data_IF_658012699601
#
_entry.id   IF_658012699601
#
_cell.length_a   1.000
_cell.length_b   1.000
_cell.length_c   1.000
_cell.angle_alpha   90.00
_cell.angle_beta   90.00
_cell.angle_gamma   90.00
#
_symmetry.space_group_name_H-M   'P 1'
#
loop_
_entity.id
_entity.type
_entity.pdbx_description
1 polymer ?
#
# COMPACT_ATOMS: atom_id res chain seq x y z
N UNK A 1 -41.91 17.37 10.04
CA UNK A 1 -42.31 16.59 11.49
C UNK A 1 -41.06 16.19 11.73
N UNK A 2 -40.23 16.37 13.01
CA UNK A 2 -39.64 15.73 14.09
C UNK A 2 -40.20 14.73 14.93
N UNK A 3 -39.36 13.75 14.70
CA UNK A 3 -38.61 13.62 16.33
C UNK A 3 -37.46 13.60 17.08
N UNK A 4 -37.59 14.03 17.92
CA UNK A 4 -36.85 13.90 19.17
C UNK A 4 -37.16 12.83 20.02
N UNK A 5 -35.79 12.04 20.56
CA UNK A 5 -35.83 11.01 21.84
C UNK A 5 -34.48 11.30 22.60
N UNK A 6 -34.58 12.09 23.78
CA UNK A 6 -33.71 12.36 24.35
C UNK A 6 -33.33 11.37 25.60
N UNK A 7 -32.16 10.93 26.14
CA UNK A 7 -31.52 10.46 27.08
C UNK A 7 -31.82 10.49 28.59
N UNK A 8 -31.39 9.38 28.89
CA UNK A 8 -30.77 8.73 30.37
C UNK A 8 -30.47 7.35 30.90
N UNK A 9 -29.66 7.10 31.60
CA UNK A 9 -28.51 7.72 32.27
C UNK A 9 -27.74 7.07 32.93
N UNK A 10 -26.93 7.18 33.80
CA UNK A 10 -25.26 6.79 33.73
C UNK A 10 -25.21 5.22 34.87
N UNK A 11 -24.26 4.57 34.88
CA UNK A 11 -23.38 4.14 36.02
C UNK A 11 -21.46 3.74 35.62
N UNK A 12 -21.25 4.49 36.50
CA UNK A 12 -19.82 4.72 36.74
C UNK A 12 -19.33 3.30 37.36
N UNK A 13 -18.06 2.38 36.98
CA UNK A 13 -17.92 1.69 37.98
C UNK A 13 -16.14 1.09 37.41
N UNK A 14 -15.38 1.46 38.33
CA UNK A 14 -14.07 1.50 38.06
C UNK A 14 -13.61 -0.12 38.52
N UNK A 15 -12.67 -0.31 37.80
CA UNK A 15 -11.30 -1.58 37.72
C UNK A 15 -11.65 -2.48 37.45
N UNK A 16 -11.44 -2.97 36.66
CA UNK A 16 -10.03 -3.78 35.89
C UNK A 16 -9.45 -3.85 35.06
N UNK A 17 -7.93 -3.57 34.80
CA UNK A 17 -7.06 -4.02 33.95
C UNK A 17 -6.86 -5.27 34.22
N UNK A 18 -7.25 -5.84 32.52
CA UNK A 18 -7.33 -7.45 31.84
C UNK A 18 -6.66 -6.75 30.78
N UNK A 19 -5.66 -7.51 30.22
CA UNK A 19 -5.25 -7.28 29.08
C UNK A 19 -6.38 -7.24 27.89
N UNK A 20 -5.90 -6.12 27.39
CA UNK A 20 -7.02 -5.94 25.79
C UNK A 20 -6.44 -6.64 24.76
N UNK A 21 -7.24 -8.06 24.60
CA UNK A 21 -6.84 -8.82 23.06
C UNK A 21 -6.84 -8.06 21.90
N UNK A 22 -6.03 -8.34 21.02
CA UNK A 22 -5.82 -8.50 19.92
C UNK A 22 -7.09 -7.77 19.17
N UNK A 23 -6.82 -6.54 18.16
CA UNK A 23 -7.89 -6.16 17.33
C UNK A 23 -8.21 -6.26 15.42
N UNK A 24 -7.89 -8.28 15.97
CA UNK A 24 -7.87 -8.61 14.46
C UNK A 24 -8.74 -10.03 15.20
N UNK A 25 -9.70 -10.43 15.85
CA UNK A 25 -10.35 -11.53 16.77
C UNK A 25 -9.86 -12.67 16.09
N UNK A 26 -9.36 -12.51 14.96
CA UNK A 26 -8.90 -13.90 13.71
C UNK A 26 -7.97 -14.68 14.82
N UNK A 27 -8.14 -15.75 15.57
CA UNK A 27 -6.78 -16.50 16.20
C UNK A 27 -6.02 -16.98 15.10
N UNK A 28 -6.17 -17.10 14.17
CA UNK A 28 -5.78 -17.67 12.85
C UNK A 28 -4.56 -16.61 12.49
N UNK A 29 -4.46 -15.27 12.23
CA UNK A 29 -3.64 -14.19 12.06
C UNK A 29 -2.46 -14.48 12.67
N UNK A 30 -1.47 -14.71 11.92
CA UNK A 30 -0.13 -14.38 12.38
C UNK A 30 0.63 -14.73 11.14
N UNK A 31 1.90 -14.69 11.12
CA UNK A 31 3.46 -15.86 11.05
C UNK A 31 3.39 -16.96 11.27
N UNK A 32 3.52 -17.82 10.69
CA UNK A 32 3.81 -18.97 11.32
C UNK A 32 5.61 -19.77 10.41
N UNK A 33 6.29 -20.16 11.24
CA UNK A 33 7.67 -21.11 10.67
C UNK A 33 6.91 -22.51 10.40
N UNK A 34 7.03 -22.87 9.21
CA UNK A 34 7.15 -23.92 8.48
C UNK A 34 8.27 -25.19 9.30
N UNK A 35 8.00 -26.87 8.60
CA UNK A 35 9.21 -27.07 8.92
C UNK A 35 10.27 -27.32 8.01
N UNK A 36 9.89 -26.85 6.84
CA UNK A 36 10.85 -26.34 6.01
C UNK A 36 11.99 -25.32 6.04
N UNK A 37 11.60 -24.46 7.24
CA UNK A 37 12.15 -23.31 7.72
C UNK A 37 11.49 -21.61 6.88
N UNK A 38 10.36 -21.93 6.30
CA UNK A 38 10.08 -21.12 4.96
C UNK A 38 9.11 -20.18 6.79
N UNK A 39 8.82 -18.89 6.01
CA UNK A 39 7.37 -18.51 7.00
C UNK A 39 6.18 -17.90 5.99
N UNK A 40 5.30 -18.00 6.42
CA UNK A 40 3.95 -17.85 6.16
C UNK A 40 3.02 -17.46 6.49
N UNK A 41 3.41 -15.91 6.09
CA UNK A 41 1.82 -15.22 6.56
C UNK A 41 0.41 -15.73 6.19
N UNK A 42 -0.09 -15.23 7.34
CA UNK A 42 -1.63 -15.32 7.22
C UNK A 42 -2.31 -14.40 7.76
N UNK A 43 -3.34 -13.24 6.89
CA UNK A 43 -4.22 -11.91 7.23
C UNK A 43 -5.15 -12.37 7.07
N UNK A 44 -6.26 -11.42 7.53
CA UNK A 44 -7.32 -10.87 7.42
C UNK A 44 -7.52 -10.76 6.04
N UNK A 45 -8.71 -10.80 5.65
CA UNK A 45 -9.23 -10.14 4.16
C UNK A 45 -11.16 -9.94 4.85
N UNK A 46 -11.14 -9.23 3.65
CA UNK A 46 -13.01 -9.08 3.59
C UNK A 46 -13.43 -10.27 3.85
N UNK A 47 -14.76 -10.98 4.53
CA UNK A 47 -15.71 -11.60 4.85
C UNK A 47 -15.32 -12.57 5.97
N UNK A 48 -15.28 -13.63 5.88
CA UNK A 48 -14.79 -15.13 6.68
C UNK A 48 -13.74 -15.85 5.90
N UNK A 49 -12.72 -14.94 4.94
CA UNK A 49 -12.05 -15.77 4.43
C UNK A 49 -10.51 -14.64 4.72
N UNK A 50 -9.28 -15.75 4.15
CA UNK A 50 -7.80 -15.19 5.24
C UNK A 50 -6.97 -14.97 3.66
N UNK A 51 -5.89 -14.26 3.73
CA UNK A 51 -5.08 -14.51 2.72
C UNK A 51 -3.39 -15.02 3.17
N UNK A 52 -2.74 -16.26 2.13
CA UNK A 52 -1.36 -16.16 2.72
C UNK A 52 -0.36 -16.07 1.91
N UNK A 53 0.82 -15.64 2.46
CA UNK A 53 1.82 -15.24 1.81
C UNK A 53 3.10 -15.85 1.83
N UNK A 54 3.66 -15.99 1.19
CA UNK A 54 5.30 -16.53 1.19
C UNK A 54 6.26 -15.28 0.63
N UNK A 55 7.55 -15.24 1.50
CA UNK A 55 8.48 -14.61 1.36
C UNK A 55 8.51 -14.35 0.26
N UNK A 56 8.84 -15.33 -0.22
CA UNK A 56 9.02 -15.64 -2.26
C UNK A 56 7.78 -15.16 -3.17
N UNK A 57 6.47 -14.72 -2.50
CA UNK A 57 5.81 -13.50 -3.71
C UNK A 57 4.53 -14.85 -3.85
N UNK A 58 5.01 -15.93 -3.76
CA UNK A 58 3.78 -17.25 -3.78
C UNK A 58 2.63 -16.57 -2.37
N UNK A 59 0.44 -15.99 -2.91
CA UNK A 59 -0.18 -16.07 -2.09
C UNK A 59 -1.38 -17.31 -2.50
N UNK A 60 -2.13 -16.74 -1.75
CA UNK A 60 -3.75 -17.36 -1.97
C UNK A 60 -4.51 -16.87 -1.62
N UNK A 61 -6.11 -17.10 -1.47
CA UNK A 61 -7.08 -16.84 -1.00
C UNK A 61 -7.77 -17.84 0.03
N UNK A 62 -7.27 -18.41 1.25
CA UNK A 62 -7.84 -19.02 1.79
C UNK A 62 -9.66 -19.43 2.48
N UNK A 63 -10.28 -20.05 1.38
CA UNK A 63 -11.56 -20.40 2.29
C UNK A 63 -12.02 -21.64 3.14
N UNK A 64 -12.99 -20.94 4.08
CA UNK A 64 -12.80 -21.88 5.87
C UNK A 64 -13.80 -23.34 5.00
N UNK A 65 -14.08 -24.60 5.49
CA UNK A 65 -14.67 -25.30 4.94
C UNK A 65 -15.39 -26.13 5.99
N UNK A 66 -16.30 -26.85 6.38
CA UNK A 66 -17.32 -27.26 7.63
C UNK A 66 -16.73 -28.22 8.05
N UNK A 67 -15.50 -28.50 7.95
CA UNK A 67 -14.65 -29.49 8.70
C UNK A 67 -13.45 -28.58 9.47
N UNK A 68 -13.21 -27.88 9.36
CA UNK A 68 -12.35 -26.80 10.24
C UNK A 68 -11.52 -26.40 9.24
N UNK A 69 -10.82 -27.05 8.22
CA UNK A 69 -9.67 -26.98 7.14
C UNK A 69 -10.27 -25.76 6.29
N UNK A 70 -8.93 -25.57 5.46
CA UNK A 70 -9.55 -24.48 4.73
C UNK A 70 -8.64 -24.50 3.44
N UNK A 71 -9.53 -24.58 2.26
CA UNK A 71 -8.91 -25.03 0.96
C UNK A 71 -8.35 -23.32 0.31
N UNK A 72 -7.37 -23.08 -0.46
CA UNK A 72 -6.46 -22.01 -1.05
C UNK A 72 -6.66 -22.35 -2.83
N UNK A 73 -6.91 -20.66 -3.22
CA UNK A 73 -7.06 -20.66 -4.30
C UNK A 73 -5.64 -19.65 -5.01
N UNK A 74 -5.32 -19.92 -5.98
CA UNK A 74 -3.95 -19.44 -6.53
C UNK A 74 -4.42 -17.56 -6.27
N UNK A 75 -3.62 -17.02 -5.67
CA UNK A 75 -3.82 -15.73 -5.66
C UNK A 75 -5.08 -14.88 -6.04
N UNK A 76 -6.01 -14.43 -6.64
CA UNK A 76 -6.83 -13.68 -6.89
C UNK A 76 -7.92 -14.13 -7.63
N UNK A 77 -7.41 -15.48 -8.66
CA UNK A 77 -7.51 -15.89 -9.92
C UNK A 77 -9.44 -16.50 -9.39
N UNK A 78 -9.25 -17.07 -8.44
CA UNK A 78 -10.19 -17.57 -7.66
C UNK A 78 -10.52 -19.26 -8.37
N UNK A 79 -9.14 -19.78 -9.10
CA UNK A 79 -8.82 -20.98 -9.25
C UNK A 79 -8.17 -21.82 -7.95
N UNK A 80 -8.42 -22.92 -8.13
CA UNK A 80 -8.09 -24.22 -6.92
C UNK A 80 -6.47 -24.49 -7.16
N UNK A 81 -5.43 -24.09 -6.29
CA UNK A 81 -4.13 -24.23 -6.33
C UNK A 81 -3.51 -25.49 -5.71
N UNK A 82 -4.74 -26.16 -4.90
CA UNK A 82 -4.19 -27.49 -4.70
C UNK A 82 -3.90 -27.67 -2.88
N UNK A 83 -3.52 -26.63 -2.47
CA UNK A 83 -3.50 -26.28 -0.90
C UNK A 83 -4.13 -26.47 -0.20
N UNK A 84 -4.22 -27.09 0.92
CA UNK A 84 -5.03 -27.01 2.14
C UNK A 84 -4.44 -26.45 3.59
N UNK A 85 -5.05 -25.76 4.19
CA UNK A 85 -4.24 -25.47 5.48
C UNK A 85 -5.55 -25.86 6.67
N UNK A 86 -4.67 -26.07 7.84
CA UNK A 86 -5.14 -26.72 8.57
C UNK A 86 -4.68 -25.91 10.30
N UNK A 87 -5.45 -25.67 10.70
CA UNK A 87 -5.28 -25.30 12.23
C UNK A 87 -5.97 -25.86 12.96
N UNK A 88 -4.90 -26.65 13.76
CA UNK A 88 -5.27 -27.46 14.78
C UNK A 88 -5.72 -26.94 16.37
N UNK A 89 -5.12 -25.92 16.65
CA UNK A 89 -5.63 -25.10 17.65
C UNK A 89 -4.68 -23.82 17.90
N UNK A 90 -6.17 -22.90 17.98
CA UNK A 90 -5.39 -21.32 18.05
C UNK A 90 -4.37 -21.09 19.03
N UNK A 91 -4.54 -21.93 20.30
CA UNK A 91 -3.77 -21.53 21.56
C UNK A 91 -2.62 -22.23 21.77
N UNK A 92 -2.19 -23.39 20.98
CA UNK A 92 -1.03 -23.71 20.26
C UNK A 92 -0.21 -23.15 19.36
N UNK A 93 -0.82 -22.25 18.38
CA UNK A 93 -0.33 -21.14 17.72
C UNK A 93 0.06 -22.54 16.15
N UNK A 94 -0.48 -24.15 16.42
CA UNK A 94 0.02 -24.74 15.15
C UNK A 94 -0.63 -25.12 13.87
N UNK A 95 -0.02 -24.47 12.75
CA UNK A 95 -0.70 -24.84 11.26
C UNK A 95 -0.21 -26.08 10.36
N UNK A 96 -0.66 -26.60 9.69
CA UNK A 96 -0.07 -27.42 8.62
C UNK A 96 -0.67 -27.09 7.58
N UNK A 97 0.06 -26.73 6.94
CA UNK A 97 0.32 -25.47 5.61
C UNK A 97 0.74 -26.54 4.00
N UNK A 98 -0.20 -26.96 3.54
CA UNK A 98 0.02 -28.40 2.63
C UNK A 98 0.16 -29.54 3.18
N UNK A 99 1.68 -30.06 2.81
CA UNK A 99 2.46 -31.10 4.17
C UNK A 99 3.39 -30.35 4.79
N UNK A 100 3.10 -29.12 4.75
CA UNK A 100 4.39 -28.75 6.02
C UNK A 100 3.44 -28.39 7.42
N UNK A 101 3.92 -28.89 8.25
CA UNK A 101 3.29 -28.55 9.99
C UNK A 101 4.31 -27.08 10.01
N UNK A 102 3.86 -26.50 10.66
CA UNK A 102 4.13 -25.21 11.51
C UNK A 102 3.85 -24.56 12.82
N UNK A 103 4.73 -23.36 12.94
CA UNK A 103 4.07 -22.95 14.16
C UNK A 103 4.26 -20.99 14.58
N UNK A 104 3.46 -20.92 14.93
CA UNK A 104 3.15 -19.37 14.99
C UNK A 104 4.79 -19.13 15.53
N UNK A 105 5.03 -17.93 15.12
CA UNK A 105 6.24 -16.90 15.31
C UNK A 105 5.95 -16.23 16.59
N UNK A 106 6.51 -15.91 17.59
CA UNK A 106 6.18 -15.11 18.46
C UNK A 106 6.74 -13.25 17.98
N UNK A 107 6.05 -12.75 18.31
CA UNK A 107 6.38 -11.42 18.09
C UNK A 107 6.73 -11.01 19.46
N UNK A 108 7.51 -9.45 20.17
CA UNK A 108 7.30 -8.47 20.85
C UNK A 108 6.27 -7.36 20.31
N UNK A 109 5.20 -7.42 21.17
CA UNK A 109 4.23 -6.66 20.01
C UNK A 109 3.96 -4.88 21.37
N UNK A 110 4.16 -3.82 21.16
CA UNK A 110 3.59 -2.86 21.69
C UNK A 110 2.24 -2.08 20.79
N UNK A 111 1.77 -2.09 21.00
CA UNK A 111 0.54 -1.05 20.89
C UNK A 111 0.58 0.39 21.92
N UNK A 112 0.75 1.62 21.02
CA UNK A 112 0.60 2.86 21.36
C UNK A 112 0.01 3.50 20.45
N UNK A 113 -0.30 5.00 21.65
CA UNK A 113 -1.01 6.37 20.56
C UNK A 113 0.16 7.40 20.74
N UNK A 114 0.15 7.83 19.69
CA UNK A 114 0.86 9.17 19.42
C UNK A 114 0.74 10.88 18.94
N UNK A 115 0.69 11.46 19.09
CA UNK A 115 0.93 12.60 18.59
C UNK A 115 1.48 12.94 16.95
N UNK A 116 -0.07 12.72 16.48
CA UNK A 116 0.51 13.12 14.72
C UNK A 116 0.85 14.67 14.80
N UNK A 117 1.22 15.32 13.44
CA UNK A 117 0.97 16.57 12.81
C UNK A 117 -0.40 17.29 13.53
N UNK A 118 0.20 18.29 14.47
CA UNK A 118 -1.39 19.15 14.74
C UNK A 118 -2.42 18.78 16.07
N UNK A 119 -1.57 17.86 16.36
CA UNK A 119 -2.13 17.48 17.77
C UNK A 119 -2.62 16.27 17.93
N UNK A 120 -3.12 15.89 16.62
CA UNK A 120 -3.72 14.81 16.13
C UNK A 120 -3.49 13.53 17.23
N UNK A 121 -4.41 11.78 17.56
CA UNK A 121 -3.82 10.88 18.11
C UNK A 121 -4.01 10.02 17.19
N UNK A 122 -2.97 9.25 16.58
CA UNK A 122 -2.66 8.30 16.04
C UNK A 122 -2.23 6.67 16.60
N UNK A 123 -2.85 5.79 15.94
CA UNK A 123 -2.38 4.33 16.56
C UNK A 123 -1.39 3.94 15.60
N UNK A 124 -0.46 3.08 17.07
CA UNK A 124 0.66 2.42 16.48
C UNK A 124 1.03 1.33 17.04
N UNK A 125 1.68 0.42 16.10
CA UNK A 125 2.32 -0.95 16.72
C UNK A 125 3.95 -1.09 16.37
N UNK A 126 4.37 -1.35 17.33
CA UNK A 126 5.86 -1.75 17.54
C UNK A 126 5.49 -2.95 17.25
N UNK A 127 6.37 -3.85 16.25
CA UNK A 127 6.43 -5.41 15.69
C UNK A 127 7.67 -5.83 16.26
N UNK A 128 8.35 -6.11 17.10
CA UNK A 128 9.81 -6.65 17.29
C UNK A 128 9.80 -8.27 16.75
N UNK A 129 11.23 -9.17 15.94
CA UNK A 129 11.27 -10.20 16.37
C UNK A 129 11.74 -10.09 17.67
N UNK A 130 11.74 -11.96 18.48
CA UNK A 130 11.76 -12.12 19.70
C UNK A 130 13.49 -11.72 20.06
N UNK A 131 13.65 -11.52 21.17
CA UNK A 131 15.21 -11.24 21.65
C UNK A 131 16.13 -10.08 21.69
N UNK A 132 16.83 -10.31 22.17
CA UNK A 132 17.45 -8.50 22.74
C UNK A 132 18.76 -7.86 22.09
N UNK A 133 19.13 -8.58 20.80
CA UNK A 133 19.95 -7.81 19.66
C UNK A 133 19.11 -7.07 18.90
N UNK A 134 20.44 -5.86 18.58
CA UNK A 134 19.67 -5.02 17.53
C UNK A 134 19.70 -5.36 16.24
N UNK A 135 18.01 -4.68 15.28
CA UNK A 135 17.75 -4.69 14.45
C UNK A 135 17.55 -3.82 13.58
N UNK A 136 17.25 -3.51 12.50
CA UNK A 136 17.10 -2.81 11.48
C UNK A 136 15.76 -2.50 11.96
N UNK A 137 14.62 -1.18 11.68
CA UNK A 137 13.40 -0.97 12.03
C UNK A 137 13.16 0.31 10.85
N UNK A 138 11.63 -0.34 10.29
CA UNK A 138 11.27 0.39 9.04
C UNK A 138 9.55 0.49 9.48
N UNK A 139 9.69 1.87 9.13
CA UNK A 139 8.11 2.46 9.60
C UNK A 139 7.55 2.37 8.13
N UNK A 140 6.08 1.67 8.15
CA UNK A 140 5.28 1.39 7.34
C UNK A 140 4.67 2.46 6.73
N UNK A 141 4.70 3.34 5.71
CA UNK A 141 3.81 4.35 5.48
C UNK A 141 2.74 3.60 4.61
N UNK A 142 1.34 3.74 4.65
CA UNK A 142 0.40 3.03 3.32
C UNK A 142 -0.43 3.99 2.55
N UNK A 143 -0.61 3.18 1.28
CA UNK A 143 -1.24 4.15 0.33
C UNK A 143 -2.40 4.90 0.95
N UNK A 144 -3.42 5.39 -0.33
CA UNK A 144 -4.51 6.12 0.00
C UNK A 144 -5.78 5.14 0.26
N UNK A 145 -5.05 3.75 0.84
CA UNK A 145 -6.46 3.09 1.44
C UNK A 145 -6.59 3.99 3.06
N UNK A 146 -8.37 3.83 2.96
CA UNK A 146 -8.95 3.82 4.00
C UNK A 146 -9.11 3.17 5.73
N UNK A 147 -8.53 2.11 5.00
CA UNK A 147 -8.50 0.55 5.89
C UNK A 147 -7.14 0.70 7.08
N UNK A 148 -7.57 0.20 8.54
CA UNK A 148 -6.55 0.22 9.13
C UNK A 148 -5.22 -0.62 8.77
N UNK A 149 -4.22 0.02 8.76
CA UNK A 149 -2.95 -0.71 8.21
C UNK A 149 -2.46 -1.34 9.52
N UNK A 150 -2.71 -1.45 10.59
CA UNK A 150 -2.29 -2.28 11.94
C UNK A 150 -2.81 -3.53 11.83
N UNK A 151 -4.01 -3.74 11.20
CA UNK A 151 -5.09 -5.04 10.35
C UNK A 151 -4.59 -5.39 9.27
N UNK A 152 -4.21 -4.75 8.46
CA UNK A 152 -3.92 -5.20 6.86
C UNK A 152 -3.07 -5.22 6.11
N UNK A 153 -1.57 -4.65 6.71
CA UNK A 153 -0.65 -4.22 5.98
C UNK A 153 0.46 -5.70 6.63
N UNK A 154 0.45 -5.97 5.64
CA UNK A 154 1.26 -7.86 5.90
C UNK A 154 2.95 -7.49 6.39
N UNK A 155 3.50 -6.58 5.67
CA UNK A 155 4.63 -6.56 6.27
C UNK A 155 4.79 -6.10 7.57
N UNK A 156 4.03 -5.98 7.99
CA UNK A 156 3.93 -5.71 9.59
C UNK A 156 4.25 -7.21 10.12
N UNK A 157 3.68 -9.06 9.33
CA UNK A 157 3.79 -10.00 9.93
C UNK A 157 5.07 -10.58 9.37
N UNK A 158 5.55 -10.33 7.60
CA UNK A 158 6.64 -10.43 7.35
C UNK A 158 7.88 -10.03 7.14
N UNK A 159 8.36 -9.04 7.95
CA UNK A 159 9.59 -8.44 7.96
C UNK A 159 9.98 -9.17 9.60
N UNK A 160 8.96 -9.15 10.38
CA UNK A 160 9.40 -9.60 11.62
C UNK A 160 9.98 -11.16 11.59
N UNK A 161 9.29 -11.46 11.02
CA UNK A 161 9.58 -13.21 10.44
C UNK A 161 11.21 -13.06 9.74
N UNK A 162 11.33 -12.04 9.35
CA UNK A 162 12.87 -12.28 9.09
C UNK A 162 13.93 -11.62 9.63
N UNK A 163 13.41 -11.14 10.65
CA UNK A 163 14.34 -10.53 11.60
C UNK A 163 14.23 -8.97 11.81
N UNK A 164 13.84 -8.20 11.05
CA UNK A 164 13.35 -6.64 10.49
C UNK A 164 12.33 -6.45 11.50
N UNK A 165 12.70 -5.44 12.82
CA UNK A 165 11.48 -4.43 13.37
C UNK A 165 10.41 -3.99 12.73
N UNK A 166 9.45 -3.89 13.04
CA UNK A 166 8.10 -2.72 12.36
C UNK A 166 7.53 -1.87 13.16
N UNK A 167 7.43 -0.49 12.37
CA UNK A 167 6.49 0.00 12.96
C UNK A 167 5.33 0.61 12.43
N UNK A 168 4.26 0.12 12.62
CA UNK A 168 2.40 0.01 11.39
C UNK A 168 2.12 1.07 12.49
N UNK A 169 1.19 1.88 11.88
CA UNK A 169 0.27 3.00 12.01
C UNK A 169 -1.19 2.89 11.53
N UNK A 170 -1.88 3.34 12.18
CA UNK A 170 -3.12 3.54 11.27
C UNK A 170 -2.97 5.28 10.70
N UNK A 171 -3.21 5.39 9.59
CA UNK A 171 -2.86 6.90 9.24
C UNK A 171 -4.20 8.00 9.64
N UNK A 172 -4.14 8.93 10.18
CA UNK A 172 -5.41 10.01 10.44
C UNK A 172 -6.85 9.76 9.83
N UNK A 173 -7.81 9.42 10.79
CA UNK A 173 -9.06 9.11 9.73
C UNK A 173 -8.92 7.68 9.71
N UNK A 174 -8.38 6.85 9.98
CA UNK A 174 -8.37 5.12 9.42
C UNK A 174 -8.06 4.63 10.45
N UNK A 175 -8.94 3.39 10.48
CA UNK A 175 -8.70 2.67 12.04
C UNK A 175 -9.30 3.19 12.96
N UNK A 176 -7.87 2.60 14.22
CA UNK A 176 -7.67 3.59 15.39
C UNK A 176 -7.28 4.85 15.41
N UNK A 177 -6.81 5.42 14.55
CA UNK A 177 -6.65 6.91 14.58
C UNK A 177 -7.52 8.19 14.60
N UNK A 178 -7.48 8.91 15.28
CA UNK A 178 -7.96 10.46 15.15
C UNK A 178 -8.41 10.58 14.27
N UNK A 179 -8.61 12.29 13.87
CA UNK A 179 -8.47 13.35 12.75
C UNK A 179 -9.39 13.02 11.23
N UNK A 180 -9.26 13.65 10.39
CA UNK A 180 -10.30 13.33 9.44
C UNK A 180 -8.87 12.88 8.29
N UNK A 181 -9.61 11.76 7.81
CA UNK A 181 -8.77 11.49 6.18
C UNK A 181 -8.54 12.15 5.21
N UNK A 182 -6.96 12.18 4.77
CA UNK A 182 -6.18 13.55 3.70
C UNK A 182 -5.62 12.46 2.66
N UNK A 183 -5.39 13.30 1.64
CA UNK A 183 -4.57 12.72 1.05
C UNK A 183 -3.39 13.95 0.71
N UNK A 184 -3.18 15.13 1.76
CA UNK A 184 -2.43 16.10 1.65
C UNK A 184 -0.91 15.56 1.83
N UNK A 185 -0.14 15.23 0.93
CA UNK A 185 1.31 14.33 1.39
C UNK A 185 2.14 15.51 2.51
N UNK A 186 2.28 16.78 2.59
CA UNK A 186 2.47 17.53 3.65
C UNK A 186 2.51 16.99 5.12
N UNK A 187 0.96 16.85 5.19
CA UNK A 187 0.53 16.59 6.47
C UNK A 187 0.85 15.24 6.74
N UNK A 188 0.93 14.03 6.00
CA UNK A 188 1.29 12.67 5.80
C UNK A 188 2.26 12.67 6.59
N UNK A 189 3.03 13.63 5.45
CA UNK A 189 4.68 13.39 5.52
C UNK A 189 5.46 13.72 7.01
N UNK A 190 4.65 14.98 7.70
CA UNK A 190 4.48 15.07 9.22
C UNK A 190 4.78 14.38 10.35
N UNK A 191 3.16 13.46 9.73
CA UNK A 191 2.57 12.09 10.53
C UNK A 191 3.63 11.10 10.75
N UNK A 192 4.47 10.97 9.13
CA UNK A 192 5.35 9.46 8.65
C UNK A 192 6.46 10.43 9.77
N UNK A 193 6.80 11.17 10.33
CA UNK A 193 7.84 11.71 10.77
C UNK A 193 7.53 11.18 12.42
N UNK A 194 6.25 12.15 12.99
CA UNK A 194 5.77 11.51 14.13
C UNK A 194 5.99 10.10 14.71
N UNK A 195 5.56 9.02 13.58
CA UNK A 195 5.62 7.87 13.77
C UNK A 195 6.95 7.21 13.88
N UNK A 196 8.19 7.99 13.34
CA UNK A 196 9.49 7.77 13.20
C UNK A 196 10.00 7.77 14.47
N UNK A 197 9.66 9.05 14.95
CA UNK A 197 10.07 9.12 16.69
C UNK A 197 9.39 8.24 17.62
N UNK A 198 8.50 7.99 17.64
CA UNK A 198 8.16 6.80 18.31
C UNK A 198 7.98 5.32 18.52
N UNK A 199 8.31 5.10 17.16
CA UNK A 199 8.80 3.90 16.57
C UNK A 199 10.40 3.49 17.05
N UNK A 200 11.20 4.85 17.07
CA UNK A 200 12.29 4.86 17.73
C UNK A 200 12.93 4.60 19.51
N UNK A 201 11.84 5.40 19.69
CA UNK A 201 11.25 5.39 21.18
C UNK A 201 10.99 4.20 21.71
N UNK A 202 10.12 3.45 21.25
CA UNK A 202 9.41 1.97 21.68
C UNK A 202 10.88 1.10 21.22
N UNK A 203 11.72 0.89 20.23
CA UNK A 203 12.52 0.41 20.23
C UNK A 203 13.85 0.46 21.16
N UNK A 204 14.14 1.69 21.30
CA UNK A 204 14.79 1.56 22.03
C UNK A 204 16.60 1.08 21.70
N UNK A 205 17.10 0.91 22.67
CA UNK A 205 18.58 0.60 22.16
C UNK A 205 18.05 -0.91 21.38
N UNK A 206 17.32 -1.29 21.29
CA UNK A 206 17.22 -2.24 19.66
C UNK A 206 17.13 -2.22 18.50
N UNK A 207 17.01 -0.68 18.20
CA UNK A 207 16.59 -0.06 17.27
C UNK A 207 18.12 0.15 16.70
N UNK A 208 18.46 -0.85 15.30
CA UNK A 208 19.72 -0.61 14.26
C UNK A 208 19.04 0.81 13.32
N UNK A 209 19.31 0.13 12.13
CA UNK A 209 19.60 1.21 11.09
C UNK A 209 17.37 1.47 11.23
N UNK A 210 17.38 2.46 10.73
CA UNK A 210 15.82 2.50 10.60
C UNK A 210 15.28 3.43 9.44
N UNK A 211 14.27 3.08 9.06
CA UNK A 211 14.02 4.08 7.64
C UNK A 211 12.70 3.83 7.69
N UNK A 212 11.70 4.47 6.08
CA UNK A 212 10.62 3.71 5.61
C UNK A 212 10.39 3.29 4.60
N UNK A 213 9.25 2.85 4.85
CA UNK A 213 8.34 1.87 3.00
C UNK A 213 7.44 2.35 2.88
N UNK A 214 6.88 2.90 1.62
CA UNK A 214 5.80 3.55 0.90
C UNK A 214 5.37 3.21 -0.04
N UNK A 215 4.24 2.27 0.16
CA UNK A 215 3.66 1.89 -1.49
C UNK A 215 2.76 3.17 -2.10
N UNK A 216 2.59 3.37 -3.06
CA UNK A 216 1.50 3.99 -3.78
C UNK A 216 1.90 5.37 -3.33
N UNK A 217 0.75 6.04 -3.12
CA UNK A 217 0.96 7.33 -2.56
C UNK A 217 2.15 7.91 -1.51
N UNK A 218 2.42 6.67 -0.69
CA UNK A 218 3.48 6.55 -0.49
C UNK A 218 5.04 7.04 -0.84
N UNK A 219 4.65 7.06 -1.92
CA UNK A 219 5.88 7.53 -3.46
C UNK A 219 5.77 8.98 -3.10
N UNK A 220 5.08 9.45 -2.59
CA UNK A 220 5.20 10.98 -2.50
C UNK A 220 5.53 11.55 -1.24
N UNK A 221 5.11 10.92 -0.19
CA UNK A 221 5.19 10.88 0.98
C UNK A 221 6.46 10.55 1.90
N UNK A 222 6.72 9.58 1.30
CA UNK A 222 8.27 9.05 1.93
C UNK A 222 9.37 10.14 2.04
N UNK A 223 9.49 10.47 0.54
CA UNK A 223 10.17 11.73 0.21
C UNK A 223 10.67 12.77 0.86
N UNK A 224 9.43 13.13 1.04
CA UNK A 224 8.87 14.29 2.05
C UNK A 224 9.23 14.10 3.18
N UNK A 225 8.48 12.98 3.98
CA UNK A 225 9.41 12.33 5.24
C UNK A 225 10.75 12.56 5.86
N UNK A 226 11.52 12.12 4.34
CA UNK A 226 13.10 11.74 4.64
C UNK A 226 14.18 13.16 4.82
N UNK A 227 13.21 14.24 4.29
CA UNK A 227 13.88 15.33 3.99
C UNK A 227 13.59 16.33 5.54
N UNK A 228 12.51 16.01 6.17
CA UNK A 228 12.06 16.62 7.03
C UNK A 228 13.02 16.10 8.40
N UNK A 229 12.86 14.64 8.24
CA UNK A 229 13.73 14.23 9.58
C UNK A 229 14.98 12.66 9.41
N UNK A 230 16.07 12.70 9.93
CA UNK A 230 16.88 11.89 9.23
C UNK A 230 16.73 10.37 9.40
N UNK A 231 16.64 9.60 8.40
CA UNK A 231 16.30 8.45 8.12
C UNK A 231 17.81 7.61 7.34
N UNK A 232 17.55 6.32 7.70
CA UNK A 232 19.20 5.34 6.93
C UNK A 232 18.89 5.04 5.81
N UNK A 233 17.27 4.79 5.34
CA UNK A 233 17.03 4.60 4.14
C UNK A 233 15.32 4.71 3.98
N UNK A 234 15.48 4.93 2.54
CA UNK A 234 13.68 4.87 2.32
C UNK A 234 13.74 4.21 0.96
N UNK A 235 12.45 3.13 1.09
CA UNK A 235 12.30 2.23 0.01
C UNK A 235 10.50 3.05 -0.64
N UNK A 236 10.35 3.10 -1.71
CA UNK A 236 9.46 3.30 -2.56
C UNK A 236 9.17 2.19 -3.39
N UNK A 237 7.92 1.45 -3.11
CA UNK A 237 7.11 0.66 -3.84
C UNK A 237 6.03 0.91 -4.58
N UNK A 238 5.97 0.85 -6.06
CA UNK A 238 4.81 0.90 -6.71
C UNK A 238 4.39 2.14 -6.72
N UNK A 239 5.22 3.46 -6.55
CA UNK A 239 4.69 4.98 -6.47
C UNK A 239 5.66 5.84 -7.49
N UNK A 240 5.30 6.94 -7.41
CA UNK A 240 5.51 7.80 -8.61
C UNK A 240 5.89 9.27 -8.22
N UNK A 241 6.70 9.02 -9.45
CA UNK A 241 7.93 10.74 -9.15
C UNK A 241 7.42 11.75 -10.44
N UNK A 242 5.88 11.88 -10.13
CA UNK A 242 5.49 12.70 -11.56
C UNK A 242 4.06 13.11 -10.75
N UNK A 243 3.52 14.04 -11.20
CA UNK A 243 2.06 14.76 -10.47
C UNK A 243 1.30 13.74 -10.61
N UNK A 244 0.11 14.12 -9.55
CA UNK A 244 -1.17 13.20 -10.02
C UNK A 244 -1.90 13.85 -10.69
N UNK A 245 -1.85 14.84 -11.47
CA UNK A 245 -2.46 14.95 -12.97
C UNK A 245 -1.63 13.99 -13.84
N UNK A 246 -0.18 13.87 -14.00
CA UNK A 246 0.79 13.18 -14.60
C UNK A 246 0.38 11.81 -14.61
N UNK A 247 0.35 11.28 -13.33
CA UNK A 247 -0.42 9.79 -12.83
C UNK A 247 -1.51 9.75 -13.94
N UNK A 248 -2.56 10.34 -13.68
CA UNK A 248 -3.83 9.89 -14.38
C UNK A 248 -3.95 9.75 -16.06
N UNK A 249 -3.03 11.31 -16.47
CA UNK A 249 -3.01 10.91 -18.09
C UNK A 249 -1.99 9.62 -18.27
N UNK A 250 -0.80 9.18 -17.81
CA UNK A 250 -0.21 8.19 -17.97
C UNK A 250 -0.61 6.82 -17.71
N UNK A 251 -1.75 6.35 -16.73
CA UNK A 251 -2.64 6.26 -16.58
C UNK A 251 -3.51 5.95 -17.49
N UNK A 252 -4.40 6.77 -18.21
CA UNK A 252 -5.01 6.63 -19.42
C UNK A 252 -4.48 6.12 -20.77
N UNK A 253 -3.15 6.99 -21.01
CA UNK A 253 -2.38 6.68 -21.86
C UNK A 253 -1.82 5.22 -22.11
N UNK A 254 -1.73 4.39 -20.94
CA UNK A 254 -1.38 2.91 -20.85
C UNK A 254 -2.68 2.23 -21.35
N UNK A 255 -3.39 2.30 -20.49
CA UNK A 255 -4.77 1.64 -20.79
C UNK A 255 -5.20 1.82 -22.34
N UNK A 256 -4.61 2.86 -23.05
CA UNK A 256 -5.39 3.03 -24.37
C UNK A 256 -4.15 2.20 -25.21
N UNK A 257 -3.01 2.02 -24.58
CA UNK A 257 -2.28 0.95 -25.60
C UNK A 257 -2.45 -0.10 -25.02
N UNK A 258 -3.03 -0.51 -24.16
CA UNK A 258 -3.26 -1.65 -23.66
C UNK A 258 -3.87 -2.48 -24.38
N UNK A 259 -5.02 -1.65 -24.51
CA UNK A 259 -6.51 -2.25 -25.72
C UNK A 259 -6.36 -1.60 -27.04
N UNK A 260 -4.88 -1.38 -27.44
CA UNK A 260 -4.45 -0.98 -28.67
C UNK A 260 -5.63 -0.25 -29.55
N UNK A 261 -5.65 0.86 -28.75
CA UNK A 261 -6.15 1.92 -29.64
C UNK A 261 -5.29 2.89 -30.33
N UNK A 262 -5.59 3.85 -31.30
CA UNK A 262 -4.85 4.38 -32.30
C UNK A 262 -3.82 5.63 -31.60
N UNK A 263 -2.99 6.16 -31.52
CA UNK A 263 -2.77 7.77 -30.74
C UNK A 263 -3.51 8.97 -31.06
N UNK A 264 -4.43 8.43 -31.98
CA UNK A 264 -5.55 9.62 -32.26
C UNK A 264 -6.93 9.74 -31.41
N UNK A 265 -7.15 8.41 -30.85
CA UNK A 265 -7.90 8.06 -29.72
C UNK A 265 -7.61 8.37 -28.23
N UNK A 266 -5.90 7.63 -28.19
CA UNK A 266 -5.58 8.45 -27.31
C UNK A 266 -5.45 10.10 -26.85
N UNK A 267 -5.51 10.47 -27.69
CA UNK A 267 -5.30 12.17 -27.74
C UNK A 267 -6.63 12.74 -27.09
N UNK A 268 -8.00 12.12 -27.62
CA UNK A 268 -8.97 12.17 -27.22
C UNK A 268 -9.71 11.51 -26.28
N UNK A 269 -8.78 10.69 -25.53
CA UNK A 269 -9.08 10.14 -24.26
C UNK A 269 -8.37 11.45 -23.44
N UNK A 270 -6.91 11.20 -23.61
CA UNK A 270 -6.52 12.46 -22.88
C UNK A 270 -7.11 13.41 -22.64
N UNK A 271 -7.95 14.39 -23.94
CA UNK A 271 -8.54 15.50 -23.50
C UNK A 271 -9.79 15.55 -22.87
N UNK A 272 -10.00 14.01 -22.72
CA UNK A 272 -11.60 13.69 -21.65
C UNK A 272 -10.96 13.63 -20.25
N UNK A 273 -9.66 13.33 -20.26
CA UNK A 273 -9.26 12.96 -18.97
C UNK A 273 -8.69 14.75 -18.59
N UNK A 274 -7.73 15.62 -19.05
CA UNK A 274 -7.66 16.72 -18.58
C UNK A 274 -9.40 17.28 -17.90
N UNK A 275 -10.18 17.57 -18.54
CA UNK A 275 -11.62 17.85 -18.87
C UNK A 275 -11.77 17.26 -17.22
N UNK A 276 -12.09 15.80 -17.11
CA UNK A 276 -12.31 15.17 -16.03
C UNK A 276 -11.49 15.41 -15.13
N UNK A 277 -10.50 15.79 -14.81
CA UNK A 277 -9.40 16.38 -13.65
C UNK A 277 -9.58 17.47 -13.30
N UNK A 278 -10.21 18.85 -13.98
CA UNK A 278 -10.33 19.75 -13.79
C UNK A 278 -11.63 19.88 -12.97
N UNK A 279 -12.48 18.99 -13.28
CA UNK A 279 -13.97 19.24 -12.15
C UNK A 279 -13.29 18.61 -11.52
N UNK A 280 -12.54 17.10 -10.98
CA UNK A 280 -11.78 16.38 -9.96
C UNK A 280 -11.27 18.00 -8.60
N UNK A 281 -10.41 18.65 -9.59
CA UNK A 281 -9.65 19.50 -8.73
C UNK A 281 -10.59 20.43 -8.19
N UNK A 282 -11.23 21.09 -9.28
CA UNK A 282 -12.11 21.90 -8.86
C UNK A 282 -13.63 21.69 -8.01
N UNK A 283 -13.38 20.10 -7.81
CA UNK A 283 -14.88 19.53 -6.99
C UNK A 283 -16.26 19.74 -7.73
N UNK A 284 -16.22 19.92 -9.30
CA UNK A 284 -17.04 19.98 -10.06
C UNK A 284 -17.66 21.65 -9.80
N UNK A 285 -17.06 22.64 -8.93
CA UNK A 285 -17.29 24.04 -9.25
C UNK A 285 -17.27 24.93 -10.60
N UNK A 286 -16.08 24.24 -11.03
CA UNK A 286 -15.61 24.36 -12.44
C UNK A 286 -15.90 23.42 -13.76
N UNK A 287 -15.93 23.60 -15.11
CA UNK A 287 -15.58 22.64 -15.94
C UNK A 287 -16.52 21.99 -16.59
N UNK A 288 -17.87 21.64 -15.41
CA UNK A 288 -18.15 20.09 -15.28
C UNK A 288 -19.12 20.29 -16.95
N UNK A 289 -19.40 21.70 -17.07
CA UNK A 289 -20.27 21.47 -18.65
C UNK A 289 -19.78 21.23 -20.05
N UNK A 290 -18.28 21.77 -19.70
CA UNK A 290 -17.47 21.66 -20.86
C UNK A 290 -16.69 20.16 -20.98
N UNK A 291 -16.74 19.19 -19.69
CA UNK A 291 -16.33 17.82 -19.12
C UNK A 291 -17.39 17.37 -19.57
N UNK A 292 -19.11 17.23 -19.49
CA UNK A 292 -20.20 16.47 -19.92
C UNK A 292 -20.35 16.39 -21.20
N UNK A 293 -20.05 17.99 -22.31
CA UNK A 293 -20.07 18.30 -23.54
C UNK A 293 -19.11 17.06 -24.24
N UNK A 294 -17.85 17.03 -23.24
CA UNK A 294 -16.67 16.25 -24.09
C UNK A 294 -17.48 14.63 -23.96
N UNK A 295 -18.22 14.12 -22.50
CA UNK A 295 -18.48 13.06 -22.21
C UNK A 295 -19.37 12.52 -23.39
N UNK A 296 -20.72 13.49 -23.62
CA UNK A 296 -21.69 13.25 -24.94
C UNK A 296 -21.22 13.13 -25.58
N UNK A 297 -20.17 13.73 -26.63
CA UNK A 297 -19.52 13.67 -27.52
C UNK A 297 -18.89 12.32 -28.22
N UNK A 298 -18.19 12.26 -27.19
CA UNK A 298 -17.55 11.00 -27.58
C UNK A 298 -17.58 9.78 -26.52
N UNK A 299 -18.99 9.75 -25.98
CA UNK A 299 -19.73 7.94 -25.62
C UNK A 299 -20.01 7.05 -26.41
N UNK A 300 -19.81 7.52 -27.52
CA UNK A 300 -20.09 5.89 -28.97
C UNK A 300 -18.70 5.87 -29.43
N UNK A 301 -17.49 6.39 -29.30
CA UNK A 301 -16.38 5.82 -29.82
C UNK A 301 -15.71 4.76 -29.18
N UNK A 302 -14.99 3.68 -30.22
CA UNK A 302 -14.44 1.82 -29.29
C UNK A 302 -13.91 2.48 -28.49
N UNK A 303 -12.93 3.33 -27.98
CA UNK A 303 -11.99 3.69 -26.92
C UNK A 303 -12.57 3.90 -25.79
N UNK A 304 -14.13 4.83 -25.41
CA UNK A 304 -14.41 5.11 -24.66
C UNK A 304 -14.90 4.13 -23.47
N UNK A 305 -15.05 3.05 -23.77
CA UNK A 305 -15.30 2.33 -22.56
C UNK A 305 -13.89 1.28 -21.95
N UNK A 306 -13.05 1.84 -22.90
CA UNK A 306 -11.59 1.02 -22.37
C UNK A 306 -10.82 2.34 -21.44
N UNK A 307 -11.18 3.63 -21.15
CA UNK A 307 -10.68 4.81 -20.46
C UNK A 307 -11.05 4.12 -18.90
N UNK A 308 -10.07 4.25 -18.43
CA UNK A 308 -9.75 4.17 -16.66
C UNK A 308 -9.54 6.00 -16.22
N UNK A 309 -8.11 6.03 -16.36
CA UNK A 309 -7.53 7.07 -15.47
C UNK A 309 -7.86 6.52 -13.62
N UNK A 310 -6.61 6.91 -12.54
CA UNK A 310 -7.14 6.56 -11.47
C UNK A 310 -8.40 8.05 -10.74
N UNK A 311 -8.35 9.37 -11.32
CA UNK A 311 -9.43 9.85 -11.30
C UNK A 311 -10.33 10.39 -11.82
N UNK A 312 -10.43 10.42 -13.38
CA UNK A 312 -10.87 10.47 -14.53
C UNK A 312 -12.04 9.40 -14.44
N UNK A 313 -11.65 7.72 -14.38
CA UNK A 313 -13.07 7.36 -13.80
C UNK A 313 -13.87 7.21 -12.83
N UNK A 314 -12.79 7.81 -11.78
CA UNK A 314 -13.84 8.20 -10.44
C UNK A 314 -15.26 9.20 -10.94
N UNK A 315 -14.57 10.20 -11.87
CA UNK A 315 -15.51 11.09 -11.94
C UNK A 315 -16.52 11.05 -13.16
N UNK A 316 -16.18 10.31 -14.22
CA UNK A 316 -16.76 9.84 -15.42
C UNK A 316 -18.15 9.25 -15.15
N UNK A 317 -18.65 8.76 -14.79
CA UNK A 317 -19.88 8.41 -14.47
C UNK A 317 -20.65 9.32 -13.64
N UNK A 318 -20.33 9.88 -12.88
CA UNK A 318 -20.91 10.91 -11.87
C UNK A 318 -21.28 12.11 -12.62
N UNK A 319 -22.86 12.90 -12.18
CA UNK A 319 -23.04 13.91 -12.22
C UNK A 319 -22.86 14.80 -11.31
N UNK A 320 -22.95 16.16 -11.32
CA UNK A 320 -22.96 17.42 -10.34
C UNK A 320 -22.61 17.11 -9.08
N UNK A 321 -23.80 17.32 -9.04
CA UNK A 321 -24.20 16.33 -7.39
C UNK A 321 -23.96 15.71 -6.59
N UNK A 322 -23.13 14.72 -7.44
CA UNK A 322 -22.63 13.27 -7.05
C UNK A 322 -20.97 13.57 -6.76
N UNK A 323 -20.31 14.44 -7.59
CA UNK A 323 -18.92 15.05 -7.69
C UNK A 323 -18.69 15.10 -6.74
N UNK A 324 -19.44 16.44 -5.62
CA UNK A 324 -19.16 17.06 -4.23
C UNK A 324 -19.14 16.03 -2.83
N UNK A 325 -19.46 14.98 -2.95
CA UNK A 325 -19.53 13.68 -2.90
C UNK A 325 -18.55 12.96 -2.30
N UNK A 326 -18.18 12.73 -3.77
CA UNK A 326 -17.15 11.47 -4.00
C UNK A 326 -15.63 12.39 -3.15
N UNK A 327 -15.69 14.09 -3.65
CA UNK A 327 -14.40 14.89 -2.76
C UNK A 327 -14.69 14.77 -1.28
N UNK A 328 -15.34 14.40 -0.72
CA UNK A 328 -14.91 14.56 0.43
C UNK A 328 -15.29 12.74 1.02
N UNK A 329 -15.76 11.92 0.58
CA UNK A 329 -15.38 10.03 0.41
C UNK A 329 -14.35 9.86 0.02
N UNK A 330 -13.79 10.56 -0.39
CA UNK A 330 -12.24 10.24 -1.40
C UNK A 330 -10.61 10.92 -0.77
N UNK A 331 -11.16 12.29 0.10
CA UNK A 331 -10.37 12.81 0.50
C UNK A 331 -9.35 14.12 -0.89
N UNK A 332 -10.25 13.81 -2.31
CA UNK A 332 -9.87 14.88 -3.53
C UNK A 332 -9.82 16.15 -3.34
N UNK A 333 -10.68 16.71 -2.06
CA UNK A 333 -10.19 17.90 -1.50
C UNK A 333 -9.60 18.64 -1.25
N UNK A 334 -8.43 17.08 -0.55
CA UNK A 334 -6.96 17.60 0.10
C UNK A 334 -6.03 16.96 -1.30
N UNK A 335 -6.13 16.46 -2.36
CA UNK A 335 -5.33 15.89 -2.94
C UNK A 335 -4.37 17.31 -3.79
N UNK A 336 -3.39 17.19 -3.71
CA UNK A 336 -2.30 18.15 -4.33
C UNK A 336 -2.13 17.96 -5.51
N UNK A 337 -2.93 17.92 -6.67
CA UNK A 337 -2.77 17.64 -7.69
C UNK A 337 -1.57 18.03 -8.97
N UNK A 338 -1.16 19.75 -8.31
CA UNK A 338 0.20 19.90 -8.84
C UNK A 338 1.22 19.50 -7.94
N UNK A 339 1.11 18.59 -7.05
CA UNK A 339 2.43 18.18 -6.24
C UNK A 339 3.61 17.93 -7.32
N UNK A 340 4.57 18.93 -6.99
CA UNK A 340 6.03 18.45 -7.94
C UNK A 340 7.17 17.76 -7.60
N UNK A 341 7.51 16.16 -7.38
CA UNK A 341 7.99 15.73 -6.49
C UNK A 341 9.61 15.27 -6.77
N UNK A 342 10.05 16.14 -8.07
CA UNK A 342 11.45 16.46 -8.52
C UNK A 342 12.28 16.92 -7.78
N UNK A 343 11.70 18.69 -7.10
CA UNK A 343 12.22 19.12 -5.91
C UNK A 343 12.67 18.45 -5.15
N UNK A 344 12.01 17.87 -4.61
CA UNK A 344 12.03 16.44 -3.04
C UNK A 344 12.84 15.86 -3.35
N UNK A 345 13.00 15.11 -4.47
CA UNK A 345 13.83 13.80 -4.85
C UNK A 345 15.62 14.44 -5.35
N UNK A 346 15.52 15.44 -5.76
CA UNK A 346 16.83 15.88 -5.98
C UNK A 346 17.19 16.44 -4.79
N UNK A 347 16.42 17.09 -3.57
CA UNK A 347 17.07 17.69 -2.01
C UNK A 347 17.56 16.71 -1.60
N UNK A 348 16.66 15.36 -1.69
CA UNK A 348 17.12 14.30 -0.73
C UNK A 348 18.52 13.60 -0.69
N UNK A 349 19.23 13.36 0.19
CA UNK A 349 20.07 12.83 0.58
C UNK A 349 20.36 11.00 1.29
N UNK A 350 18.91 11.52 1.57
CA UNK A 350 18.46 9.41 2.30
C UNK A 350 18.77 8.47 1.16
N UNK A 351 19.80 7.62 1.31
CA UNK A 351 19.60 5.90 0.52
C UNK A 351 18.14 5.71 0.19
N UNK A 352 17.75 5.30 -1.60
CA UNK A 352 16.33 4.94 -1.32
C UNK A 352 16.44 3.54 -2.81
N UNK A 353 15.40 3.20 -2.37
CA UNK A 353 15.35 2.39 -3.28
C UNK A 353 13.55 2.01 -3.61
N UNK A 354 13.50 2.21 -5.28
CA UNK A 354 12.69 2.11 -5.92
C UNK A 354 11.98 0.91 -6.82
N UNK A 355 11.17 0.63 -6.92
CA UNK A 355 10.49 -0.55 -7.03
C UNK A 355 9.30 -0.66 -7.48
N UNK A 356 9.45 -0.88 -8.89
CA UNK A 356 7.92 -0.76 -10.04
C UNK A 356 8.04 -1.72 -10.59
N UNK A 357 6.60 -1.59 -10.97
CA UNK A 357 5.80 -2.76 -12.08
C UNK A 357 6.16 -2.05 -13.31
N UNK A 358 6.48 -3.02 -14.51
CA UNK A 358 6.29 -2.38 -15.75
C UNK A 358 5.07 -1.96 -16.38
N UNK A 359 3.84 -2.83 -15.83
CA UNK A 359 2.80 -2.90 -16.42
C UNK A 359 1.36 -2.28 -15.58
N UNK A 360 1.85 -1.42 -14.25
CA UNK A 360 1.35 -1.06 -13.85
C UNK A 360 0.21 0.11 -14.19
N UNK A 361 -0.97 -0.02 -14.36
CA UNK A 361 -1.84 0.37 -14.45
C UNK A 361 -2.38 1.96 -13.54
N UNK A 362 -2.16 1.70 -12.29
CA UNK A 362 -2.95 3.18 -11.23
C UNK A 362 -1.35 3.70 -10.95
N UNK A 363 0.00 3.19 -11.04
CA UNK A 363 1.02 4.11 -11.26
C UNK A 363 1.88 3.53 -12.22
N UNK A 364 1.86 4.02 -13.34
CA UNK A 364 2.46 4.30 -14.47
C UNK A 364 3.90 4.47 -14.24
N UNK A 365 5.09 3.44 -14.37
CA UNK A 365 6.25 3.37 -13.79
C UNK A 365 7.31 4.21 -15.34
N UNK A 366 6.67 3.94 -15.88
CA UNK A 366 7.88 4.57 -17.44
C UNK A 366 8.66 5.72 -16.97
N UNK A 367 7.67 6.79 -16.90
CA UNK A 367 8.12 8.28 -16.44
C UNK A 367 9.15 9.03 -15.44
N UNK A 368 8.69 7.71 -14.16
CA UNK A 368 9.12 7.66 -12.89
C UNK A 368 9.99 7.07 -13.16
N UNK A 369 10.58 5.46 -13.69
CA UNK A 369 11.39 4.76 -14.11
C UNK A 369 12.92 5.98 -14.71
N UNK A 370 12.17 6.55 -15.83
CA UNK A 370 12.79 7.28 -16.14
C UNK A 370 14.14 8.63 -15.29
N UNK A 371 12.85 9.41 -14.68
CA UNK A 371 13.26 10.36 -13.57
C UNK A 371 14.31 9.84 -12.33
N UNK A 372 14.16 8.68 -11.97
CA UNK A 372 14.72 7.93 -10.97
C UNK A 372 16.36 7.62 -11.47
N UNK A 373 16.17 7.23 -12.58
CA UNK A 373 17.42 6.74 -13.72
C UNK A 373 18.18 8.09 -13.37
N UNK A 374 17.82 9.32 -13.93
CA UNK A 374 18.20 10.34 -13.98
C UNK A 374 18.90 10.72 -12.87
N UNK A 375 18.47 11.26 -11.64
CA UNK A 375 18.75 10.87 -10.28
C UNK A 375 19.74 9.87 -10.21
N UNK A 376 19.99 8.48 -10.27
CA UNK A 376 21.40 7.91 -10.15
C UNK A 376 22.31 8.25 -10.76
N UNK A 377 22.13 8.91 -12.50
CA UNK A 377 23.60 9.26 -13.10
C UNK A 377 23.80 10.93 -12.68
N UNK A 378 22.94 11.33 -11.97
CA UNK A 378 23.56 12.46 -11.46
C UNK A 378 24.40 12.50 -10.41
N UNK A 379 24.14 11.28 -9.55
CA UNK A 379 25.14 10.83 -8.49
C UNK A 379 24.61 10.97 -7.30
N UNK A 380 22.90 10.35 -7.06
CA UNK A 380 22.35 10.26 -5.79
C UNK A 380 21.94 9.03 -5.59
N UNK A 381 21.89 8.86 -4.21
CA UNK A 381 21.93 7.49 -3.72
C UNK A 381 20.74 6.45 -4.01
N UNK A 382 19.82 6.82 -4.89
CA UNK A 382 18.97 5.66 -5.37
C UNK A 382 19.13 4.16 -6.08
N UNK A 383 18.14 3.33 -5.94
CA UNK A 383 18.34 1.81 -6.20
C UNK A 383 17.33 2.10 -7.29
N UNK A 384 16.79 1.46 -8.73
CA UNK A 384 15.80 1.81 -9.26
C UNK A 384 15.74 -0.14 -9.20
N UNK A 385 15.20 -0.90 -9.21
CA UNK A 385 14.40 -1.88 -9.88
C UNK A 385 12.86 -2.13 -10.41
N UNK A 386 12.69 -2.17 -11.73
CA UNK A 386 11.68 -2.49 -12.37
C UNK A 386 11.60 -3.93 -12.58
N UNK A 387 10.08 -4.64 -12.33
CA UNK A 387 9.78 -5.83 -11.99
C UNK A 387 8.62 -6.24 -13.51
N UNK A 388 9.12 -6.62 -14.74
CA UNK A 388 8.70 -6.71 -15.91
C UNK A 388 7.48 -7.62 -15.43
N UNK A 389 6.14 -7.70 -16.40
CA UNK A 389 4.78 -7.44 -16.33
C UNK A 389 4.13 -7.69 -14.91
N UNK A 390 4.61 -6.76 -14.02
CA UNK A 390 4.03 -6.95 -12.61
C UNK A 390 3.26 -5.42 -13.40
N UNK A 391 1.92 -5.31 -12.32
CA UNK A 391 0.82 -4.47 -11.93
C UNK A 391 1.07 -3.91 -10.88
N UNK A 392 0.15 -2.98 -10.49
CA UNK A 392 -0.03 -2.08 -8.85
C UNK A 392 0.08 -3.21 -7.98
N UNK A 393 0.77 -3.03 -6.62
CA UNK A 393 1.14 -3.72 -5.71
C UNK A 393 2.40 -4.78 -5.55
N UNK A 394 3.29 -4.64 -6.86
CA UNK A 394 4.28 -5.50 -7.50
C UNK A 394 3.49 -6.68 -7.84
N UNK A 395 2.74 -6.98 -8.27
CA UNK A 395 1.60 -8.55 -8.73
C UNK A 395 1.74 -8.79 -9.97
N UNK A 396 2.80 -10.18 -10.12
CA UNK A 396 2.22 -10.22 -11.63
C UNK A 396 0.31 -10.83 -11.72
N UNK A 397 0.09 -10.91 -13.14
CA UNK A 397 -1.44 -11.00 -13.07
C UNK A 397 -1.38 -12.05 -14.45
N UNK A 398 -2.33 -12.65 -14.65
CA UNK A 398 -3.03 -13.39 -16.03
C UNK A 398 -4.60 -12.51 -16.55
N UNK A 399 -4.54 -12.78 -17.83
CA UNK A 399 -6.53 -12.14 -18.32
C UNK A 399 -6.89 -13.67 -18.14
N UNK A 400 -8.09 -13.34 -17.30
CA UNK A 400 -9.59 -13.87 -17.56
C UNK A 400 -10.02 -13.89 -18.97
N UNK A 401 -11.18 -14.53 -19.06
CA UNK A 401 -11.91 -14.96 -20.38
C UNK A 401 -12.36 -13.37 -21.02
N UNK A 402 -12.50 -12.78 -20.13
CA UNK A 402 -13.05 -11.20 -20.94
C UNK A 402 -11.75 -10.06 -21.09
N UNK A 403 -10.63 -10.79 -20.43
CA UNK A 403 -9.09 -9.53 -20.96
C UNK A 403 -8.84 -9.43 -19.71
N UNK A 404 -9.91 -9.29 -18.36
CA UNK A 404 -9.55 -8.49 -17.34
C UNK A 404 -8.70 -8.51 -16.51
N UNK A 405 -7.57 -8.41 -15.90
CA UNK A 405 -6.39 -8.68 -15.38
C UNK A 405 -6.48 -8.96 -14.03
N UNK A 406 -6.15 -10.65 -13.49
CA UNK A 406 -6.23 -11.16 -12.04
C UNK A 406 -4.61 -11.27 -11.34
N UNK A 407 -4.80 -10.59 -10.24
CA UNK A 407 -3.70 -10.73 -9.54
C UNK A 407 -3.22 -12.13 -9.84
N UNK A 408 -1.83 -12.34 -9.33
CA UNK A 408 -1.51 -14.09 -9.35
C UNK A 408 -0.46 -14.29 -7.91
N UNK A 409 0.14 -13.35 -7.90
CA UNK A 409 1.62 -13.62 -7.06
C UNK A 409 1.89 -12.53 -7.21
N UNK A 410 2.73 -12.14 -5.73
CA UNK A 410 3.83 -10.92 -5.90
C UNK A 410 5.09 -11.38 -6.61
N UNK A 411 5.63 -10.18 -7.39
CA UNK A 411 6.83 -10.23 -8.30
C UNK A 411 8.08 -10.96 -7.63
N UNK A 412 8.56 -12.49 -8.04
CA UNK A 412 9.69 -13.12 -7.49
C UNK A 412 10.89 -11.93 -6.68
N UNK A 413 10.76 -12.24 -5.39
CA UNK A 413 12.53 -11.39 -5.29
C UNK A 413 11.74 -9.89 -4.57
N UNK A 414 10.54 -9.75 -5.16
CA UNK A 414 10.26 -8.08 -4.15
C UNK A 414 10.51 -7.90 -3.27
N UNK A 415 9.95 -8.70 -2.04
CA UNK A 415 10.25 -9.12 -0.32
C UNK A 415 11.51 -9.25 -0.07
N UNK A 416 12.51 -9.49 -0.82
CA UNK A 416 13.74 -10.12 -0.34
C UNK A 416 15.00 -8.97 -0.30
N UNK A 417 14.16 -8.36 -1.99
CA UNK A 417 15.10 -6.83 -1.78
C UNK A 417 14.73 -5.90 -0.58
N UNK A 418 13.61 -5.85 -0.77
CA UNK A 418 13.36 -4.46 0.53
C UNK A 418 13.63 -5.22 1.49
N UNK A 419 13.99 -6.56 2.09
CA UNK A 419 14.54 -6.66 3.68
C UNK A 419 16.22 -6.78 3.37
N UNK A 420 16.70 -7.00 1.89
CA UNK A 420 18.50 -6.59 2.03
C UNK A 420 18.38 -5.10 2.11
N UNK A 421 17.96 -4.45 1.19
CA UNK A 421 18.02 -2.87 1.67
C UNK A 421 17.79 -2.37 3.01
N UNK A 422 17.00 -2.97 3.42
CA UNK A 422 16.53 -2.47 4.64
C UNK A 422 17.97 -2.93 5.79
N UNK A 423 18.37 -4.39 5.27
CA UNK A 423 19.68 -4.40 6.64
C UNK A 423 21.03 -3.71 5.97
N UNK A 424 20.92 -3.61 4.44
CA UNK A 424 22.82 -3.45 4.03
C UNK A 424 22.53 -1.99 3.36
N UNK A 425 21.75 -1.37 3.20
CA UNK A 425 21.23 0.14 2.69
C UNK A 425 21.58 -0.28 0.92
N UNK A 426 21.55 -1.55 0.33
CA UNK A 426 21.91 -2.05 -0.81
C UNK A 426 21.35 -2.86 -1.15
N UNK A 427 20.84 -3.77 -2.68
CA UNK A 427 20.75 -4.93 -3.44
C UNK A 427 21.82 -5.35 -3.72
N UNK A 428 21.53 -6.68 -3.84
CA UNK A 428 22.39 -7.97 -4.86
C UNK A 428 21.94 -7.73 -6.31
N UNK A 429 22.69 -8.24 -7.06
CA UNK A 429 22.75 -8.74 -8.48
C UNK A 429 21.18 -9.21 -9.06
N UNK A 430 20.82 -9.78 -8.11
CA UNK A 430 19.59 -10.63 -8.82
C UNK A 430 18.11 -10.74 -7.73
N UNK A 431 17.08 -10.25 -8.17
CA UNK A 431 15.67 -10.48 -7.23
C UNK A 431 14.84 -11.00 -8.66
N UNK A 432 14.32 -12.13 -8.64
CA UNK A 432 13.69 -12.70 -9.73
C UNK A 432 13.94 -12.58 -10.93
N UNK A 433 13.79 -11.56 -12.18
CA UNK A 433 13.70 -11.13 -12.72
C UNK A 433 13.61 -9.80 -12.90
N UNK A 434 13.48 -8.93 -12.23
CA UNK A 434 13.92 -7.45 -12.03
C UNK A 434 15.19 -7.11 -12.18
N UNK A 435 14.85 -6.00 -13.49
CA UNK A 435 15.48 -5.16 -13.93
C UNK A 435 16.54 -3.93 -12.89
N UNK A 436 17.45 -4.44 -11.92
CA UNK A 436 18.12 -3.07 -11.38
C UNK A 436 19.21 -2.55 -11.91
N UNK A 437 18.64 -1.16 -11.89
CA UNK A 437 19.62 0.05 -11.75
C UNK A 437 20.05 1.00 -10.55
N UNK A 438 21.49 0.53 -10.20
CA UNK A 438 22.07 1.27 -9.14
C UNK A 438 23.44 2.22 -9.36
N UNK A 439 23.63 2.99 -8.24
CA UNK A 439 25.27 3.16 -8.64
C UNK A 439 26.04 2.33 -8.78
N UNK A 440 27.58 2.88 -10.28
CA UNK A 440 28.66 1.55 -10.16
C UNK A 440 28.87 1.49 -9.20
#
# INVERSE_FOLDING_TARGET
>A
MKPLIALLGAVAILAAQAARADTTSDCHVGAYRLADGRAVDVAPTDGDTLRWRLFTGETGLLHKRPDGAWDSTYGWTGRPDGKTVAFSDCAAGKITFGQQPGRRIAFDLTDTTFTGEGGVKLAGRLVMPRGQGKVPVVVLVHGSEKTSARDFYALQRMFPAEGIGVFVYDKRGTGASGGTYTQDFETLAKDAVRAMEESRKLAGARAGRVGYQGGSEGGWVVPLAVNRAPADFAIVSFGLAVTVLEEDQESVALDMYFHHHSAEDTKKALDLARAGEHVAETLGKDGYEAFDALRQKDRSEPWYKDVHGDFLFAVLPLDKAQIDTLAKEFGVDTTPFHYEPMPTLRASTTPQLWALGSDDLEAPSAETAKRIRGLIAAGKAYTLAVFPGAEHGLTLYELDAKGERLSTRFAPGYFQMMADFIRDGRVGKRYGDAAITARP
#
